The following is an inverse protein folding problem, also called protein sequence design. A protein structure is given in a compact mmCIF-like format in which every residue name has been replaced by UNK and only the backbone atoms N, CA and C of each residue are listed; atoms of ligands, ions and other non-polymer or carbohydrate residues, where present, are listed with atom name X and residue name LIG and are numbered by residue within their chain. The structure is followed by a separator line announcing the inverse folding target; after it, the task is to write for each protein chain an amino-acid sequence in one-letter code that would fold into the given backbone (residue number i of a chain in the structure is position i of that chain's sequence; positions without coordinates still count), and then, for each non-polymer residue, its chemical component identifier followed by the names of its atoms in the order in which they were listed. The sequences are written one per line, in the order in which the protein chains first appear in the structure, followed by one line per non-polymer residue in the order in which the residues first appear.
data_IF_006056253659
#
_entry.id   IF_006056253659
#
_cell.length_a   1.000
_cell.length_b   1.000
_cell.length_c   1.000
_cell.angle_alpha   90.00
_cell.angle_beta   90.00
_cell.angle_gamma   90.00
#
_symmetry.space_group_name_H-M   'P 1'
#
loop_
_entity.id
_entity.type
_entity.pdbx_description
1 polymer ?
#
# COMPACT_ATOMS: atom_id res chain seq x y z
N UNK A 1 -61.95 26.80 54.38
CA UNK A 1 -62.52 25.87 54.47
C UNK A 1 -61.43 24.83 54.18
N UNK A 2 -61.54 24.00 54.54
CA UNK A 2 -60.42 22.49 54.47
C UNK A 2 -60.20 22.23 53.18
N UNK A 3 -59.01 21.27 52.62
CA UNK A 3 -58.72 20.11 53.22
C UNK A 3 -57.15 20.00 52.52
N UNK A 4 -56.83 18.97 53.70
CA UNK A 4 -55.04 17.84 54.07
C UNK A 4 -55.01 16.90 52.70
N UNK A 5 -53.43 16.70 52.49
CA UNK A 5 -52.68 16.16 52.87
C UNK A 5 -51.10 15.97 52.40
N UNK A 6 -50.90 15.37 53.28
CA UNK A 6 -48.73 15.30 52.79
C UNK A 6 -48.84 13.80 52.24
N UNK A 7 -47.43 14.24 51.97
CA UNK A 7 -46.28 12.81 52.45
C UNK A 7 -44.80 13.25 52.32
N UNK A 8 -43.88 12.96 52.93
CA UNK A 8 -42.74 13.66 53.16
C UNK A 8 -41.74 12.19 51.84
N UNK A 9 -40.59 12.99 51.52
CA UNK A 9 -38.94 12.19 52.62
C UNK A 9 -38.25 12.51 51.62
N UNK A 10 -36.65 12.68 51.73
CA UNK A 10 -35.07 11.56 51.63
C UNK A 10 -34.53 11.99 49.91
N UNK A 11 -33.42 12.66 50.04
CA UNK A 11 -32.22 12.71 50.72
C UNK A 11 -31.71 12.05 50.28
N UNK A 12 -29.79 12.43 50.30
CA UNK A 12 -28.75 11.30 49.94
C UNK A 12 -27.89 11.40 48.82
N UNK A 13 -27.03 12.61 48.86
CA UNK A 13 -26.35 12.33 48.10
C UNK A 13 -24.87 11.40 48.33
N UNK A 14 -24.74 10.46 47.58
CA UNK A 14 -23.79 9.23 48.55
C UNK A 14 -22.35 9.73 47.59
N UNK A 15 -21.25 9.50 48.35
CA UNK A 15 -19.93 9.44 48.44
C UNK A 15 -19.81 8.32 47.80
N UNK A 16 -19.21 7.85 46.84
CA UNK A 16 -18.36 6.42 46.77
C UNK A 16 -17.03 6.30 46.70
N UNK A 17 -16.58 5.87 47.71
CA UNK A 17 -15.19 5.62 48.04
C UNK A 17 -14.50 4.90 46.89
N UNK A 18 -13.30 5.12 47.11
CA UNK A 18 -11.98 4.47 45.83
C UNK A 18 -12.14 3.23 46.16
N UNK A 19 -12.31 2.19 45.37
CA UNK A 19 -11.84 1.33 45.70
C UNK A 19 -10.44 0.93 44.85
N UNK A 20 -9.28 0.08 45.21
CA UNK A 20 -7.99 -0.67 44.47
C UNK A 20 -8.69 -1.39 44.21
N UNK A 21 -8.05 -1.83 42.67
CA UNK A 21 -7.81 -2.56 41.83
C UNK A 21 -6.17 -3.35 42.12
N UNK A 22 -7.03 -4.78 42.88
CA UNK A 22 -5.41 -5.31 42.75
C UNK A 22 -4.69 -5.66 41.44
N UNK A 23 -3.71 -5.40 41.01
CA UNK A 23 -2.61 -5.98 40.38
C UNK A 23 -2.32 -7.19 40.37
N UNK A 24 -3.33 -7.92 39.47
CA UNK A 24 -2.67 -9.35 39.08
C UNK A 24 -1.94 -10.11 38.38
N UNK A 25 -0.58 -10.40 39.28
CA UNK A 25 0.24 -10.13 38.50
C UNK A 25 0.43 -11.74 37.62
N UNK A 26 0.67 -11.63 36.48
CA UNK A 26 0.31 -12.70 35.16
C UNK A 26 1.79 -12.89 35.15
N UNK A 27 1.98 -14.41 35.28
CA UNK A 27 3.15 -15.64 35.50
C UNK A 27 3.91 -14.87 33.91
N UNK A 28 5.54 -14.84 34.07
CA UNK A 28 6.23 -14.53 32.90
C UNK A 28 6.54 -15.86 32.67
N UNK A 29 5.71 -16.65 31.72
CA UNK A 29 6.46 -17.70 30.87
C UNK A 29 7.10 -17.66 29.59
N UNK A 30 8.54 -17.64 29.70
CA UNK A 30 9.64 -18.13 28.40
C UNK A 30 8.81 -17.51 27.35
N UNK A 31 10.05 -16.66 26.85
CA UNK A 31 10.73 -17.29 25.67
C UNK A 31 10.61 -18.43 24.99
N UNK A 32 9.31 -17.97 23.72
CA UNK A 32 9.58 -18.89 22.65
C UNK A 32 9.77 -18.24 21.15
N UNK A 33 11.69 -17.81 21.35
CA UNK A 33 11.94 -17.16 20.23
C UNK A 33 11.00 -17.91 18.94
N UNK A 34 9.91 -16.97 18.48
CA UNK A 34 9.86 -17.02 16.96
C UNK A 34 11.10 -16.17 16.11
N UNK A 35 11.67 -17.30 15.46
CA UNK A 35 12.75 -16.80 14.48
C UNK A 35 12.03 -16.03 13.54
N UNK A 36 12.22 -15.01 13.66
CA UNK A 36 11.71 -13.05 12.87
C UNK A 36 12.97 -13.97 11.37
N UNK A 37 12.08 -14.51 10.65
CA UNK A 37 12.35 -14.77 9.13
C UNK A 37 12.49 -13.66 8.56
N UNK A 38 13.19 -13.25 8.95
CA UNK A 38 13.65 -11.95 7.55
C UNK A 38 14.13 -12.32 6.65
N UNK A 39 13.18 -12.70 5.77
CA UNK A 39 13.11 -12.72 4.66
C UNK A 39 13.95 -11.99 3.89
N UNK A 40 14.88 -11.85 4.29
CA UNK A 40 16.23 -11.00 2.56
C UNK A 40 15.18 -11.44 1.28
N UNK A 41 14.68 -10.65 1.29
CA UNK A 41 14.79 -10.77 -0.53
C UNK A 41 15.96 -10.81 -1.47
N UNK A 42 16.99 -11.07 -1.96
CA UNK A 42 17.67 -10.94 -2.19
C UNK A 42 17.98 -9.90 -3.58
N UNK A 43 18.66 -8.95 -2.96
CA UNK A 43 18.90 -7.38 -3.90
C UNK A 43 19.55 -8.60 -5.37
N UNK A 44 18.62 -8.69 -6.11
CA UNK A 44 19.11 -8.93 -7.78
C UNK A 44 20.06 -7.68 -7.83
N UNK A 45 21.19 -8.11 -8.33
CA UNK A 45 22.43 -7.55 -8.79
C UNK A 45 21.79 -6.80 -10.32
N UNK A 46 22.03 -5.50 -10.12
CA UNK A 46 21.41 -5.01 -11.60
C UNK A 46 21.90 -5.26 -12.72
N UNK A 47 21.28 -6.06 -13.73
CA UNK A 47 22.13 -6.06 -14.76
C UNK A 47 21.21 -4.63 -15.58
N UNK A 48 21.98 -4.26 -16.17
CA UNK A 48 22.22 -2.49 -16.57
C UNK A 48 21.32 -3.14 -18.34
N UNK A 49 19.79 -3.23 -17.97
CA UNK A 49 18.99 -3.25 -19.09
C UNK A 49 18.75 -1.53 -19.58
N UNK A 50 19.15 -1.00 -20.79
CA UNK A 50 18.63 -0.07 -21.72
C UNK A 50 17.18 -0.13 -21.84
N UNK A 51 16.69 0.97 -21.12
CA UNK A 51 15.09 1.19 -21.39
C UNK A 51 14.91 2.15 -22.30
N UNK A 52 13.58 1.94 -22.83
CA UNK A 52 13.14 2.93 -23.92
C UNK A 52 12.96 4.54 -23.44
N UNK A 53 13.38 5.40 -23.82
CA UNK A 53 13.44 6.91 -23.33
C UNK A 53 11.68 6.93 -23.27
N UNK A 54 11.26 8.12 -22.11
CA UNK A 54 9.72 8.61 -22.28
C UNK A 54 9.71 9.45 -23.63
N UNK A 55 8.29 9.33 -24.25
CA UNK A 55 8.11 10.43 -25.40
C UNK A 55 8.71 9.39 -26.47
N UNK A 56 9.76 8.17 -26.55
CA UNK A 56 9.88 7.51 -27.83
C UNK A 56 8.77 6.86 -28.40
N UNK A 57 8.91 7.20 -29.89
CA UNK A 57 7.50 6.49 -30.59
C UNK A 57 7.34 4.79 -30.37
N UNK A 58 6.40 4.05 -31.08
CA UNK A 58 6.47 2.58 -31.13
C UNK A 58 7.58 2.32 -32.26
N UNK A 59 7.62 2.93 -33.34
CA UNK A 59 8.16 2.52 -34.49
C UNK A 59 9.82 2.72 -34.16
N UNK A 60 10.35 3.45 -32.90
CA UNK A 60 11.65 3.45 -32.63
C UNK A 60 12.13 2.47 -31.43
N UNK A 61 11.07 1.93 -30.57
CA UNK A 61 11.23 1.04 -29.57
C UNK A 61 11.62 -0.06 -30.01
N UNK A 62 10.68 -0.32 -31.55
CA UNK A 62 10.79 -1.45 -32.02
C UNK A 62 11.96 -1.67 -33.48
N UNK A 63 12.15 -0.52 -33.26
CA UNK A 63 13.90 -0.81 -34.17
C UNK A 63 15.01 -0.81 -33.05
N UNK A 64 15.21 -0.20 -32.36
CA UNK A 64 16.05 0.07 -31.03
C UNK A 64 15.85 -1.45 -30.34
N UNK A 65 14.48 -1.70 -29.83
CA UNK A 65 14.77 -3.17 -28.64
C UNK A 65 14.26 -4.39 -29.67
N UNK A 66 13.87 -4.24 -31.05
CA UNK A 66 13.20 -5.54 -31.54
C UNK A 66 11.34 -5.20 -31.48
N UNK A 67 10.95 -6.57 -32.10
CA UNK A 67 9.77 -7.17 -31.78
C UNK A 67 9.45 -7.69 -30.12
N UNK A 68 8.41 -6.88 -29.25
CA UNK A 68 8.19 -7.86 -28.28
C UNK A 68 7.46 -9.05 -28.32
N UNK A 69 8.07 -9.38 -27.16
CA UNK A 69 7.39 -11.02 -27.01
C UNK A 69 5.73 -10.92 -26.83
N UNK A 70 5.10 -10.09 -26.54
CA UNK A 70 3.55 -9.66 -26.00
C UNK A 70 3.17 -8.76 -26.14
N UNK A 71 2.64 -8.34 -27.19
CA UNK A 71 1.58 -6.82 -27.73
C UNK A 71 -0.33 -6.98 -26.73
N UNK A 72 -0.13 -6.66 -25.55
CA UNK A 72 -1.36 -6.18 -25.15
C UNK A 72 -2.52 -5.64 -26.09
N UNK A 73 -3.79 -5.87 -26.33
CA UNK A 73 -4.70 -4.68 -26.54
C UNK A 73 -4.67 -3.30 -25.89
N UNK A 74 -4.92 -2.07 -26.60
CA UNK A 74 -5.39 -0.66 -25.90
C UNK A 74 -6.00 -0.90 -24.80
N UNK A 75 -6.63 -0.49 -23.93
CA UNK A 75 -6.96 -0.10 -22.67
C UNK A 75 -7.85 1.41 -22.82
N UNK A 76 -8.82 1.56 -22.51
CA UNK A 76 -8.88 3.32 -22.48
C UNK A 76 -9.37 3.69 -23.86
N UNK A 77 -9.36 4.89 -24.28
CA UNK A 77 -9.63 5.40 -25.07
C UNK A 77 -11.48 5.93 -25.24
N UNK A 78 -11.86 5.55 -24.67
CA UNK A 78 -13.12 5.91 -25.26
C UNK A 78 -13.94 7.28 -25.14
N UNK A 79 -12.73 8.13 -23.83
CA UNK A 79 -12.61 9.50 -23.93
C UNK A 79 -12.06 10.17 -24.17
N UNK A 80 -11.92 11.62 -24.42
CA UNK A 80 -10.78 12.27 -24.47
C UNK A 80 -10.25 12.63 -23.49
N UNK A 81 -10.37 12.70 -22.01
CA UNK A 81 -9.98 12.82 -20.97
C UNK A 81 -9.24 10.85 -20.35
N UNK A 82 -9.58 10.16 -21.51
CA UNK A 82 -9.24 8.65 -21.17
C UNK A 82 -8.50 8.25 -22.33
N UNK A 83 -7.17 8.32 -22.73
CA UNK A 83 -6.14 8.31 -23.53
C UNK A 83 -5.62 6.73 -23.92
N UNK A 84 -6.15 6.34 -24.98
CA UNK A 84 -5.42 4.41 -24.72
C UNK A 84 -4.25 4.55 -24.38
N UNK A 85 -4.18 3.58 -23.47
CA UNK A 85 -2.75 2.83 -22.94
C UNK A 85 -2.53 1.51 -23.40
N UNK A 86 -1.44 1.36 -24.47
CA UNK A 86 -1.07 -0.39 -24.47
C UNK A 86 0.37 -0.73 -24.19
N UNK A 87 0.30 -2.33 -23.46
CA UNK A 87 1.57 -2.66 -23.19
C UNK A 87 1.76 -3.52 -24.06
N UNK A 88 3.75 -3.13 -24.48
CA UNK A 88 4.49 -4.16 -24.92
C UNK A 88 5.35 -5.13 -23.81
N UNK A 89 5.17 -6.01 -23.89
CA UNK A 89 6.34 -6.88 -22.79
C UNK A 89 7.54 -7.63 -23.68
N UNK A 90 8.44 -6.99 -23.57
CA UNK A 90 9.76 -7.62 -23.55
C UNK A 90 10.52 -8.80 -22.45
N UNK A 91 11.37 -9.57 -22.49
CA UNK A 91 12.35 -10.20 -22.21
C UNK A 91 12.20 -10.37 -20.66
N UNK A 92 12.93 -8.77 -20.03
CA UNK A 92 13.34 -8.15 -19.03
C UNK A 92 12.10 -7.06 -18.37
N UNK A 93 11.25 -6.46 -19.61
CA UNK A 93 10.65 -4.94 -19.04
C UNK A 93 9.25 -5.22 -20.09
N UNK A 94 8.56 -4.52 -19.29
CA UNK A 94 7.52 -3.95 -20.20
C UNK A 94 7.66 -2.45 -20.71
N UNK A 95 6.85 -1.86 -22.04
CA UNK A 95 6.51 -0.67 -22.34
C UNK A 95 5.04 -0.32 -21.99
N UNK A 96 5.29 0.91 -21.87
CA UNK A 96 3.40 1.43 -21.65
C UNK A 96 3.54 2.68 -23.09
N UNK A 97 2.63 2.25 -23.39
CA UNK A 97 2.06 3.79 -24.71
C UNK A 97 0.77 3.98 -24.32
N UNK A 98 1.18 5.75 -24.46
CA UNK A 98 -0.58 6.06 -24.78
C UNK A 98 -0.24 6.56 -26.25
N UNK A 99 -1.38 6.78 -26.66
CA UNK A 99 -1.17 6.44 -28.19
C UNK A 99 -0.53 5.86 -28.69
N UNK A 100 0.73 6.37 -29.28
CA UNK A 100 1.92 6.12 -30.12
C UNK A 100 3.33 6.15 -29.28
N UNK A 101 3.33 6.67 -28.31
CA UNK A 101 4.57 7.23 -27.16
C UNK A 101 4.80 6.50 -26.13
N UNK A 102 6.06 6.19 -25.70
CA UNK A 102 5.99 5.93 -24.31
C UNK A 102 6.18 6.85 -23.39
N UNK A 103 5.12 5.75 -22.37
CA UNK A 103 5.03 7.12 -20.96
C UNK A 103 5.66 6.28 -20.03
N UNK A 104 5.90 5.20 -19.97
CA UNK A 104 6.65 4.31 -19.04
C UNK A 104 7.37 2.90 -19.68
N UNK A 105 8.25 2.94 -19.02
CA UNK A 105 9.23 1.30 -19.23
C UNK A 105 9.60 0.65 -17.99
N UNK A 106 9.19 -0.19 -17.39
CA UNK A 106 9.33 -0.86 -16.40
C UNK A 106 9.84 -2.55 -16.14
N UNK A 107 10.98 -2.68 -15.15
CA UNK A 107 11.16 -4.05 -14.76
C UNK A 107 10.23 -4.40 -13.55
N UNK A 108 9.67 -5.46 -13.99
CA UNK A 108 8.96 -6.02 -12.66
C UNK A 108 10.28 -6.69 -11.67
N UNK A 109 11.37 -6.89 -11.53
CA UNK A 109 12.17 -7.41 -10.82
C UNK A 109 13.23 -6.16 -10.69
N UNK A 110 12.66 -4.89 -10.47
CA UNK A 110 13.28 -3.61 -9.93
C UNK A 110 12.14 -2.65 -10.08
N UNK A 111 11.47 -2.71 -8.87
CA UNK A 111 10.43 -1.75 -8.59
C UNK A 111 10.98 -0.31 -8.08
N UNK A 112 10.53 -0.04 -8.35
CA UNK A 112 11.15 1.75 -7.88
C UNK A 112 11.13 1.81 -6.37
N UNK A 113 12.19 2.83 -6.19
CA UNK A 113 12.54 2.67 -4.64
C UNK A 113 11.50 3.49 -3.82
N UNK A 114 10.83 3.14 -2.86
CA UNK A 114 9.68 4.02 -1.97
C UNK A 114 10.70 5.05 -1.23
N UNK A 115 10.81 5.75 -1.45
CA UNK A 115 11.98 7.42 -0.60
C UNK A 115 11.43 7.20 0.33
N UNK A 116 9.95 7.24 0.94
CA UNK A 116 9.61 7.37 2.62
C UNK A 116 9.11 6.03 3.24
N UNK A 117 9.79 5.56 3.47
CA UNK A 117 10.12 4.12 4.33
C UNK A 117 9.14 4.36 5.68
N UNK A 118 9.63 5.50 6.89
CA UNK A 118 9.54 5.61 8.04
C UNK A 118 8.02 5.68 8.08
N UNK A 119 6.87 6.47 6.97
CA UNK A 119 5.53 6.58 6.97
C UNK A 119 4.56 5.09 6.74
N UNK A 120 5.45 4.06 5.98
CA UNK A 120 5.22 2.65 6.25
C UNK A 120 5.27 1.71 7.72
N UNK A 121 5.69 2.54 8.55
CA UNK A 121 5.63 1.82 9.81
C UNK A 121 4.22 1.88 10.80
N UNK A 122 3.62 0.45 11.19
CA UNK A 122 2.16 0.73 11.42
C UNK A 122 2.24 1.87 12.81
N UNK A 123 0.88 2.47 12.96
CA UNK A 123 0.55 3.75 13.49
C UNK A 123 0.86 2.45 15.30
N UNK A 124 1.14 3.78 16.00
CA UNK A 124 1.03 2.97 17.25
C UNK A 124 -0.04 2.70 18.21
#
# INVERSE_FOLDING_TARGET
MQKTLLLAAMGMFAVYTTAHADNLAMPQTAEEAVPSATTSIPAAAPTSINLPRKGAGMAQVAKEFGEPQVKHPAVGGGQPRQPPITRWDYAGFSVFFENTHVVDAVRPDQPAEIHRKEELKAAP
#
